data_IF_854456228140
#
_entry.id   IF_854456228140
#
_cell.length_a   1.000
_cell.length_b   1.000
_cell.length_c   1.000
_cell.angle_alpha   90.00
_cell.angle_beta   90.00
_cell.angle_gamma   90.00
#
_symmetry.space_group_name_H-M   'P 1'
#
loop_
_entity.id
_entity.type
_entity.pdbx_description
1 polymer ?
#
# COMPACT_ATOMS: atom_id res chain seq x y z
N UNK A 1 -7.66 -36.20 8.69
CA UNK A 1 -7.88 -34.74 7.94
C UNK A 1 -8.03 -33.72 8.60
N UNK A 2 -7.18 -33.19 8.89
CA UNK A 2 -7.91 -31.25 10.17
C UNK A 2 -8.53 -30.62 8.62
N UNK A 3 -9.79 -30.46 8.75
CA UNK A 3 -10.42 -29.37 7.60
C UNK A 3 -9.31 -28.39 7.69
N UNK A 4 -9.10 -27.58 6.32
CA UNK A 4 -8.54 -26.28 6.29
C UNK A 4 -10.05 -25.44 5.96
N UNK A 5 -10.35 -25.21 7.55
CA UNK A 5 -11.14 -24.26 7.76
C UNK A 5 -10.75 -23.20 8.34
N UNK A 6 -10.26 -22.34 7.52
CA UNK A 6 -10.13 -20.87 8.19
C UNK A 6 -11.20 -19.87 8.74
N UNK A 7 -11.36 -20.58 9.97
CA UNK A 7 -12.49 -20.03 10.92
C UNK A 7 -12.35 -18.23 10.87
N UNK A 8 -12.46 -17.41 9.93
CA UNK A 8 -12.10 -16.00 9.84
C UNK A 8 -13.16 -15.69 10.65
N UNK A 9 -14.05 -16.36 11.78
CA UNK A 9 -14.96 -15.06 12.93
C UNK A 9 -14.24 -15.27 13.92
N UNK A 10 -13.20 -16.83 14.45
CA UNK A 10 -12.01 -16.97 15.30
C UNK A 10 -11.57 -15.83 15.08
N UNK A 11 -10.92 -16.25 14.51
CA UNK A 11 -9.00 -15.19 14.11
C UNK A 11 -9.74 -14.00 13.97
N UNK A 12 -10.45 -13.14 13.08
CA UNK A 12 -10.94 -12.12 13.02
C UNK A 12 -10.93 -11.23 14.63
N UNK A 13 -12.41 -11.43 15.25
CA UNK A 13 -13.41 -11.22 16.13
C UNK A 13 -12.87 -11.81 17.22
N UNK A 14 -12.60 -12.78 17.52
CA UNK A 14 -12.68 -13.69 19.01
C UNK A 14 -11.12 -14.03 19.49
N UNK A 15 -10.21 -14.49 18.57
CA UNK A 15 -8.71 -15.07 18.91
C UNK A 15 -8.17 -13.54 19.60
N UNK A 16 -7.48 -13.62 20.79
CA UNK A 16 -6.56 -13.51 21.35
C UNK A 16 -5.43 -12.85 20.80
N UNK A 17 -5.17 -11.53 20.41
CA UNK A 17 -4.34 -10.87 19.86
C UNK A 17 -4.62 -10.73 18.44
N UNK A 18 -5.64 -10.78 17.49
CA UNK A 18 -6.07 -10.04 16.45
C UNK A 18 -5.87 -8.52 16.34
N UNK A 19 -5.92 -8.22 15.14
CA UNK A 19 -6.01 -6.84 14.87
C UNK A 19 -6.68 -5.72 15.56
N UNK A 20 -8.00 -6.21 15.18
CA UNK A 20 -8.93 -4.82 16.17
C UNK A 20 -8.41 -4.61 17.72
N UNK A 21 -7.77 -5.73 18.47
CA UNK A 21 -7.70 -5.71 19.68
C UNK A 21 -6.60 -5.19 20.00
N UNK A 22 -5.72 -4.60 19.09
CA UNK A 22 -4.62 -3.68 18.85
C UNK A 22 -4.67 -1.72 18.33
N UNK A 23 -6.24 -1.62 17.80
CA UNK A 23 -6.58 -0.92 17.36
C UNK A 23 -7.32 0.31 18.55
N UNK A 24 -6.82 0.42 20.04
CA UNK A 24 -6.59 1.51 20.93
C UNK A 24 -6.92 2.94 20.80
N UNK A 25 -7.01 3.24 19.49
CA UNK A 25 -7.25 5.09 18.59
C UNK A 25 -6.17 5.44 17.65
N UNK A 26 -6.70 6.49 17.59
CA UNK A 26 -6.93 6.41 15.91
C UNK A 26 -5.33 6.72 15.30
N UNK A 27 -4.33 7.00 16.47
CA UNK A 27 -3.05 7.03 16.02
C UNK A 27 -1.95 5.30 15.47
N UNK A 28 -2.91 4.35 16.13
CA UNK A 28 -2.51 2.63 15.90
C UNK A 28 -3.60 2.70 14.05
N UNK A 29 -4.73 3.27 14.56
CA UNK A 29 -5.26 2.72 13.26
C UNK A 29 -4.78 3.41 11.95
N UNK A 30 -4.04 4.49 12.00
CA UNK A 30 -2.67 5.30 11.07
C UNK A 30 -2.06 4.54 10.75
N UNK A 31 -1.17 3.86 11.78
CA UNK A 31 0.24 3.41 11.92
C UNK A 31 0.01 1.71 10.81
N UNK A 32 -0.87 1.07 11.18
CA UNK A 32 -1.93 -0.11 10.87
C UNK A 32 -1.97 0.24 9.03
N UNK A 33 -2.84 1.14 9.00
CA UNK A 33 -3.56 1.25 7.63
C UNK A 33 -1.95 1.44 6.49
N UNK A 34 -1.07 2.42 7.40
CA UNK A 34 -0.20 2.90 6.39
C UNK A 34 1.40 1.80 6.83
N UNK A 35 1.12 0.85 6.71
CA UNK A 35 2.49 -0.22 7.50
C UNK A 35 1.76 -1.40 6.19
N UNK A 36 0.08 -1.15 6.09
CA UNK A 36 -0.32 -2.25 4.89
C UNK A 36 0.03 -1.24 3.82
N UNK A 37 -0.28 -0.32 3.81
CA UNK A 37 -0.85 0.51 2.14
C UNK A 37 0.98 0.47 1.88
N UNK A 38 1.69 0.81 2.64
CA UNK A 38 3.29 0.40 1.56
C UNK A 38 3.57 -0.11 0.82
N UNK A 39 3.36 -1.89 1.90
CA UNK A 39 3.64 -3.04 1.63
C UNK A 39 3.07 -3.16 0.09
N UNK A 40 1.75 -3.02 -0.20
CA UNK A 40 0.73 -3.02 -0.77
C UNK A 40 0.99 -2.40 -2.32
N UNK A 41 1.14 -0.84 -1.96
CA UNK A 41 1.82 0.26 -2.49
C UNK A 41 3.21 -0.26 -3.48
N UNK A 42 3.93 -0.81 -2.69
CA UNK A 42 4.99 -1.59 -3.66
C UNK A 42 4.92 -2.56 -4.27
N UNK A 43 3.79 -3.44 -4.10
CA UNK A 43 3.58 -4.18 -5.07
C UNK A 43 3.07 -3.62 -5.97
N UNK A 44 2.25 -3.01 -6.25
CA UNK A 44 1.08 -2.56 -7.07
C UNK A 44 2.25 -1.35 -7.66
N UNK A 45 2.86 -0.80 -7.50
CA UNK A 45 4.18 0.09 -8.20
C UNK A 45 4.73 -0.68 -9.28
N UNK A 46 5.39 -2.11 -8.42
CA UNK A 46 6.10 -2.86 -9.69
C UNK A 46 5.27 -3.17 -10.63
N UNK A 47 4.25 -3.66 -9.90
CA UNK A 47 3.26 -4.39 -11.37
C UNK A 47 2.82 -3.06 -12.26
N UNK A 48 2.63 -2.24 -12.22
CA UNK A 48 2.16 -0.57 -13.05
C UNK A 48 3.64 -0.54 -13.67
N UNK A 49 4.77 -0.41 -13.32
CA UNK A 49 6.06 -0.28 -14.25
C UNK A 49 5.68 -1.10 -15.34
N UNK A 50 6.00 -2.15 -14.67
CA UNK A 50 5.87 -3.71 -15.79
C UNK A 50 4.83 -3.05 -16.85
N UNK A 51 3.84 -3.29 -16.17
CA UNK A 51 2.34 -2.85 -17.17
C UNK A 51 2.78 -1.65 -18.49
N UNK A 52 3.00 -0.86 -17.61
CA UNK A 52 3.67 0.65 -18.89
C UNK A 52 4.56 0.93 -19.40
N UNK A 53 5.54 -0.29 -19.06
CA UNK A 53 6.81 -0.68 -19.92
C UNK A 53 6.27 -1.53 -21.08
N UNK A 54 5.70 -2.55 -20.99
CA UNK A 54 5.33 -3.11 -21.67
C UNK A 54 4.19 -2.34 -22.69
N UNK A 55 3.33 -1.81 -22.25
CA UNK A 55 2.46 -0.59 -23.36
C UNK A 55 3.67 -0.09 -23.83
N UNK A 56 4.28 0.59 -23.75
CA UNK A 56 5.02 1.97 -23.82
C UNK A 56 6.29 0.77 -25.53
N UNK A 57 6.41 -0.38 -25.07
CA UNK A 57 6.97 -1.29 -26.04
C UNK A 57 6.47 -1.35 -26.95
N UNK A 58 5.00 -2.04 -26.45
CA UNK A 58 3.76 -2.67 -27.63
C UNK A 58 3.65 -1.41 -28.93
N UNK A 59 3.68 -0.27 -28.00
CA UNK A 59 2.84 0.78 -28.60
C UNK A 59 4.03 1.54 -29.79
N UNK A 60 5.36 1.22 -29.20
CA UNK A 60 6.39 2.12 -30.06
C UNK A 60 6.27 1.66 -31.82
N UNK A 61 6.33 0.81 -31.88
CA UNK A 61 5.96 0.25 -33.52
C UNK A 61 4.72 0.38 -34.34
N UNK A 62 3.64 0.69 -33.13
CA UNK A 62 1.91 1.00 -33.87
C UNK A 62 1.08 1.88 -33.65
N UNK A 63 1.56 2.50 -32.67
CA UNK A 63 0.47 3.67 -32.17
C UNK A 63 1.35 4.86 -31.05
N UNK A 64 1.66 5.89 -31.44
CA UNK A 64 1.79 7.18 -30.07
C UNK A 64 1.12 7.22 -29.53
N UNK A 65 -0.02 6.99 -29.46
CA UNK A 65 -1.55 7.17 -28.07
C UNK A 65 -0.99 6.01 -26.87
N UNK A 66 -0.68 4.38 -27.47
CA UNK A 66 -0.14 3.67 -26.48
C UNK A 66 1.14 3.79 -26.12
N UNK A 67 2.20 4.66 -26.53
CA UNK A 67 3.61 5.41 -26.07
C UNK A 67 3.15 6.26 -25.02
N UNK A 68 2.31 7.12 -25.31
CA UNK A 68 1.57 7.90 -24.21
C UNK A 68 1.08 7.25 -23.22
N UNK A 69 0.13 6.45 -23.31
CA UNK A 69 -0.99 6.05 -22.24
C UNK A 69 0.07 5.20 -21.08
N UNK A 70 1.35 4.13 -21.71
CA UNK A 70 2.18 3.48 -21.00
C UNK A 70 2.99 4.49 -20.04
N UNK A 71 3.35 5.39 -20.78
CA UNK A 71 4.34 6.55 -19.85
C UNK A 71 3.17 7.28 -18.91
N UNK A 72 1.74 7.62 -19.09
CA UNK A 72 1.07 7.81 -17.85
C UNK A 72 1.00 6.65 -16.88
N UNK A 73 0.70 5.55 -17.32
CA UNK A 73 0.73 4.63 -16.40
C UNK A 73 1.93 4.69 -15.40
N UNK A 74 2.87 4.63 -15.64
CA UNK A 74 4.17 5.02 -14.69
C UNK A 74 4.38 6.07 -14.30
N UNK A 75 3.63 7.55 -14.67
CA UNK A 75 3.52 8.52 -13.60
C UNK A 75 2.81 8.32 -12.72
N UNK A 76 1.74 7.99 -12.93
CA UNK A 76 0.68 7.69 -11.65
C UNK A 76 1.08 6.82 -10.95
N UNK A 77 1.81 5.75 -11.38
CA UNK A 77 2.66 4.79 -10.25
C UNK A 77 3.57 5.43 -9.35
N UNK A 78 4.55 6.32 -10.12
CA UNK A 78 5.17 7.07 -9.21
C UNK A 78 4.72 8.33 -8.21
N UNK A 79 3.22 8.91 -8.95
CA UNK A 79 2.95 9.79 -7.86
C UNK A 79 2.01 9.09 -6.89
N UNK A 80 1.82 8.27 -7.38
CA UNK A 80 1.10 7.24 -5.72
C UNK A 80 1.89 6.63 -4.84
N UNK A 81 2.91 6.30 -5.45
CA UNK A 81 3.89 5.97 -4.94
C UNK A 81 4.87 6.73 -3.91
N UNK A 82 4.90 7.81 -4.54
CA UNK A 82 5.55 9.22 -3.74
C UNK A 82 4.80 9.64 -2.66
N UNK A 83 3.24 9.28 -3.03
CA UNK A 83 2.12 10.32 -1.87
C UNK A 83 2.41 9.37 -0.60
N UNK A 84 2.48 7.94 -1.17
CA UNK A 84 2.58 6.92 0.46
C UNK A 84 4.05 7.16 0.93
N UNK A 85 4.91 7.55 0.18
CA UNK A 85 6.19 7.13 1.13
C UNK A 85 5.63 8.59 1.57
N UNK A 86 5.45 9.74 0.87
CA UNK A 86 5.54 11.36 1.99
C UNK A 86 4.42 11.00 3.10
N UNK A 87 3.66 9.89 3.16
CA UNK A 87 2.71 10.31 4.08
C UNK A 87 3.66 9.54 5.26
N UNK A 88 4.18 8.38 5.03
CA UNK A 88 4.98 7.91 6.01
C UNK A 88 5.95 9.18 7.48
N UNK A 89 6.61 10.01 6.16
CA UNK A 89 7.46 11.43 7.09
C UNK A 89 6.65 11.84 7.75
N UNK A 90 5.32 11.94 7.43
CA UNK A 90 4.59 13.28 7.81
C UNK A 90 3.72 12.28 9.24
N UNK A 91 3.65 11.09 9.52
CA UNK A 91 3.41 11.04 10.34
C UNK A 91 4.15 10.62 11.55
N UNK A 92 5.93 10.84 11.00
CA UNK A 92 6.85 10.54 11.58
C UNK A 92 7.00 11.53 12.54
N UNK A 93 6.85 13.01 11.67
CA UNK A 93 7.09 14.17 12.41
C UNK A 93 6.03 14.62 13.52
N UNK A 94 4.58 13.87 13.28
CA UNK A 94 3.74 14.02 14.06
C UNK A 94 4.39 13.12 15.27
N UNK A 95 4.24 12.37 15.46
CA UNK A 95 5.61 11.32 16.63
C UNK A 95 6.07 12.21 17.11
N UNK A 96 7.19 13.12 16.78
CA UNK A 96 8.14 13.52 17.58
C UNK A 96 7.63 14.69 17.89
N UNK A 97 6.95 15.54 17.50
CA UNK A 97 5.98 16.89 17.89
C UNK A 97 5.00 16.14 18.78
N UNK A 98 4.48 15.48 18.70
CA UNK A 98 3.20 15.21 19.83
C UNK A 98 4.22 14.05 21.45
N UNK A 99 5.49 13.66 21.02
CA UNK A 99 5.49 12.55 21.75
C UNK A 99 4.33 11.05 21.90
N UNK A 100 4.09 10.97 20.76
CA UNK A 100 2.61 9.52 20.62
C UNK A 100 3.96 8.26 19.43
N UNK A 101 4.07 7.72 20.00
CA UNK A 101 4.55 6.45 19.36
C UNK A 101 3.62 5.77 18.61
N UNK A 102 3.45 5.66 17.06
CA UNK A 102 2.17 5.56 16.28
C UNK A 102 3.00 4.52 15.31
N UNK A 103 3.85 4.23 14.87
CA UNK A 103 5.25 3.69 13.89
C UNK A 103 5.63 2.30 14.57
N UNK A 104 5.97 2.46 15.92
CA UNK A 104 6.65 1.61 16.59
C UNK A 104 8.18 2.40 17.00
#
# INVERSE_FOLDING_TARGET
>A
MQKIAIDFSSNFFGAPGHFLSTLTGVGTLASVLLANALIIAGVVFILLIIIGGIQMISGAGKSPQEVARGKEIILAAILGFIIIFVSYWIVRIIERSFGVNILG
#
